data_IF_187098311959
#
_entry.id   IF_187098311959
#
_cell.length_a   1.000
_cell.length_b   1.000
_cell.length_c   1.000
_cell.angle_alpha   90.00
_cell.angle_beta   90.00
_cell.angle_gamma   90.00
#
_symmetry.space_group_name_H-M   'P 1'
#
loop_
_entity.id
_entity.type
_entity.pdbx_description
1 polymer ?
#
# COMPACT_ATOMS: atom_id res chain seq x y z
N UNK A 1 -53.57 -26.72 36.46
CA UNK A 1 -53.41 -25.23 36.45
C UNK A 1 -52.58 -25.06 35.36
N UNK A 2 -52.56 -24.33 34.40
CA UNK A 2 -52.05 -24.43 33.32
C UNK A 2 -51.79 -22.67 32.79
N UNK A 3 -50.81 -22.28 32.84
CA UNK A 3 -50.42 -20.98 32.25
C UNK A 3 -48.65 -20.62 32.22
N UNK A 4 -47.71 -20.33 30.94
CA UNK A 4 -48.37 -20.33 29.42
C UNK A 4 -46.93 -20.07 29.35
N UNK A 5 -46.20 -20.19 28.16
CA UNK A 5 -45.49 -19.62 27.29
C UNK A 5 -45.33 -18.05 26.68
N UNK A 6 -44.85 -17.37 27.14
CA UNK A 6 -45.39 -15.99 26.72
C UNK A 6 -43.76 -15.40 25.99
N UNK A 7 -43.23 -15.41 24.60
CA UNK A 7 -42.55 -14.55 23.81
C UNK A 7 -43.36 -12.98 23.66
N UNK A 8 -42.17 -12.47 24.39
CA UNK A 8 -42.35 -10.57 24.04
C UNK A 8 -41.41 -10.75 23.47
N UNK A 9 -41.70 -10.19 22.02
CA UNK A 9 -41.36 -9.83 20.79
C UNK A 9 -42.03 -8.04 21.49
N UNK A 10 -41.70 -6.81 21.20
CA UNK A 10 -41.86 -5.88 20.36
C UNK A 10 -41.01 -4.71 20.88
N UNK A 11 -40.30 -4.28 20.00
CA UNK A 11 -40.45 -2.97 19.12
C UNK A 11 -39.76 -1.72 19.44
N UNK A 12 -39.22 -0.90 18.54
CA UNK A 12 -38.86 0.56 18.60
C UNK A 12 -38.54 1.38 19.45
N UNK A 13 -37.51 1.55 19.27
CA UNK A 13 -36.94 3.36 19.34
C UNK A 13 -36.38 3.22 18.23
N UNK A 14 -37.28 4.14 17.32
CA UNK A 14 -37.04 5.46 16.15
C UNK A 14 -36.18 6.27 16.80
N UNK A 15 -35.03 5.86 16.22
CA UNK A 15 -33.96 6.99 16.21
C UNK A 15 -34.11 7.82 14.96
N UNK A 16 -34.44 8.72 14.46
CA UNK A 16 -34.29 9.20 12.33
C UNK A 16 -33.15 10.68 13.36
N UNK A 17 -32.72 10.71 12.08
CA UNK A 17 -31.46 11.71 11.93
C UNK A 17 -30.17 11.10 12.13
N UNK A 18 -28.89 11.45 11.15
CA UNK A 18 -29.24 11.75 10.14
C UNK A 18 -28.14 10.82 9.00
N UNK A 19 -28.52 9.86 7.51
CA UNK A 19 -27.58 9.54 6.78
C UNK A 19 -27.26 10.91 6.24
N UNK A 20 -25.72 11.12 6.66
CA UNK A 20 -25.15 12.05 5.86
C UNK A 20 -24.68 10.65 5.23
N UNK A 21 -25.25 10.77 3.45
CA UNK A 21 -24.88 9.18 3.11
C UNK A 21 -23.34 10.98 1.99
N UNK A 22 -22.14 10.33 2.76
CA UNK A 22 -21.05 10.91 1.78
C UNK A 22 -20.93 10.15 0.80
N UNK A 23 -21.80 9.68 -0.40
CA UNK A 23 -21.70 9.71 -1.85
C UNK A 23 -20.27 10.45 -2.05
N UNK A 24 -19.43 9.62 -2.11
CA UNK A 24 -18.08 9.74 -3.20
C UNK A 24 -18.60 9.20 -4.31
N UNK A 25 -19.49 9.95 -4.64
CA UNK A 25 -19.90 9.97 -6.40
C UNK A 25 -18.27 10.23 -6.99
N UNK A 26 -17.71 9.24 -7.09
CA UNK A 26 -16.79 9.14 -8.47
C UNK A 26 -16.92 9.79 -9.73
N UNK A 27 -16.54 11.03 -9.50
CA UNK A 27 -16.97 11.86 -10.77
C UNK A 27 -16.44 10.92 -12.05
N UNK A 28 -17.63 11.37 -12.61
CA UNK A 28 -17.11 10.06 -14.05
C UNK A 28 -15.79 10.83 -15.12
N UNK A 29 -14.77 10.73 -15.02
CA UNK A 29 -14.04 11.40 -15.90
C UNK A 29 -14.45 11.12 -17.20
N UNK A 30 -14.64 12.74 -17.44
CA UNK A 30 -14.74 13.08 -18.90
C UNK A 30 -13.63 12.36 -20.02
N UNK A 31 -14.44 10.88 -20.73
CA UNK A 31 -13.67 10.34 -21.38
C UNK A 31 -13.69 11.69 -22.65
N UNK A 32 -12.36 11.81 -23.02
CA UNK A 32 -11.38 12.02 -24.38
C UNK A 32 -12.01 11.12 -25.06
N UNK A 33 -12.84 10.80 -26.14
CA UNK A 33 -13.06 9.98 -27.12
C UNK A 33 -11.75 9.70 -28.26
N UNK A 34 -10.87 9.70 -27.61
CA UNK A 34 -9.55 8.79 -28.49
C UNK A 34 -10.06 7.36 -28.17
N UNK A 35 -9.55 6.20 -29.44
CA UNK A 35 -9.45 4.99 -28.50
C UNK A 35 -8.93 4.84 -27.95
N UNK A 36 -8.90 4.81 -26.84
CA UNK A 36 -7.70 4.03 -25.78
C UNK A 36 -7.33 2.46 -25.76
N UNK A 37 -6.76 2.14 -27.22
CA UNK A 37 -5.91 1.22 -26.86
C UNK A 37 -6.07 0.39 -25.45
N UNK A 38 -6.45 -0.26 -24.77
CA UNK A 38 -6.06 -1.25 -23.81
C UNK A 38 -4.50 -1.06 -23.11
N UNK A 39 -4.37 -1.32 -22.10
CA UNK A 39 -3.55 -1.07 -21.54
C UNK A 39 -2.49 -2.51 -22.01
N UNK A 40 -1.66 -2.70 -22.24
CA UNK A 40 -0.88 -3.94 -22.92
C UNK A 40 0.29 -4.01 -21.68
N UNK A 41 0.14 -4.70 -21.06
CA UNK A 41 1.45 -5.78 -19.63
C UNK A 41 2.73 -5.69 -20.17
N UNK A 42 3.17 -5.35 -20.31
CA UNK A 42 4.91 -5.67 -20.26
C UNK A 42 5.42 -6.57 -19.02
N UNK A 43 6.57 -6.52 -18.59
CA UNK A 43 7.26 -7.82 -18.13
C UNK A 43 6.56 -7.49 -16.21
N UNK A 44 6.60 -8.51 -15.29
CA UNK A 44 5.94 -8.46 -13.75
C UNK A 44 7.36 -8.15 -13.01
N UNK A 45 7.59 -7.26 -12.35
CA UNK A 45 8.66 -7.38 -11.35
C UNK A 45 8.13 -7.33 -10.18
N UNK A 46 8.89 -7.81 -9.32
CA UNK A 46 8.44 -8.23 -7.70
C UNK A 46 9.63 -8.22 -7.16
N UNK A 47 9.49 -6.70 -6.26
CA UNK A 47 10.13 -6.29 -5.58
C UNK A 47 9.86 -6.00 -4.20
N UNK A 48 10.71 -5.77 -3.71
CA UNK A 48 10.36 -5.61 -1.99
C UNK A 48 11.67 -4.79 -1.21
N UNK A 49 11.59 -4.15 0.26
CA UNK A 49 12.80 -3.68 0.64
C UNK A 49 13.22 -4.44 1.79
N UNK A 50 14.64 -4.94 1.99
CA UNK A 50 15.29 -5.66 3.05
C UNK A 50 16.41 -5.28 3.67
N UNK A 51 16.76 -3.94 4.65
CA UNK A 51 17.38 -3.40 5.44
C UNK A 51 18.04 -4.36 6.69
N UNK A 52 18.22 -5.28 6.74
CA UNK A 52 18.63 -5.90 8.07
C UNK A 52 19.08 -7.42 7.05
N UNK A 53 20.48 -7.77 7.27
CA UNK A 53 21.45 -9.00 6.64
C UNK A 53 21.05 -10.07 7.92
N UNK A 54 20.46 -9.66 9.07
CA UNK A 54 20.58 -10.71 9.81
C UNK A 54 19.14 -11.61 9.93
N UNK A 55 18.42 -10.88 9.04
CA UNK A 55 16.93 -11.58 9.19
C UNK A 55 16.70 -12.48 8.13
N UNK A 56 16.37 -13.66 8.45
CA UNK A 56 16.51 -14.65 7.19
C UNK A 56 14.68 -14.66 6.69
N UNK A 57 14.40 -13.65 7.43
CA UNK A 57 12.61 -14.38 7.12
C UNK A 57 12.27 -13.21 5.83
N UNK A 58 13.02 -13.38 4.61
CA UNK A 58 12.75 -12.98 3.58
C UNK A 58 13.08 -14.13 2.12
N UNK A 59 13.89 -15.36 3.30
CA UNK A 59 13.62 -16.76 2.31
C UNK A 59 12.87 -17.10 1.45
N UNK A 60 11.39 -17.19 2.86
CA UNK A 60 10.39 -17.80 1.91
C UNK A 60 9.87 -17.00 0.71
N UNK A 61 9.60 -16.06 0.96
CA UNK A 61 9.51 -14.68 -0.20
C UNK A 61 10.18 -15.32 -1.40
N UNK A 62 11.43 -15.01 -1.00
CA UNK A 62 12.42 -15.13 -2.65
C UNK A 62 12.32 -16.21 -2.80
N UNK A 63 11.97 -17.62 -2.28
CA UNK A 63 12.26 -19.03 -3.08
C UNK A 63 10.47 -19.17 -3.47
N UNK A 64 9.15 -18.75 -2.69
CA UNK A 64 7.81 -18.25 -3.49
C UNK A 64 7.90 -17.18 -5.06
N UNK A 65 8.66 -16.78 -5.14
CA UNK A 65 8.79 -15.96 -6.60
C UNK A 65 9.55 -16.77 -7.47
N UNK A 66 10.63 -17.11 -6.58
CA UNK A 66 11.79 -17.61 -7.57
C UNK A 66 10.82 -19.60 -8.00
N UNK A 67 10.52 -19.97 -7.27
CA UNK A 67 9.47 -21.16 -8.02
C UNK A 67 8.58 -21.03 -9.16
N UNK A 68 8.13 -19.69 -9.39
CA UNK A 68 7.61 -19.52 -10.32
C UNK A 68 8.33 -18.53 -11.81
N UNK A 69 9.62 -18.74 -11.86
CA UNK A 69 10.51 -17.85 -12.70
C UNK A 69 10.79 -17.12 -12.62
N UNK A 70 10.50 -16.17 -11.37
CA UNK A 70 10.82 -15.13 -11.25
C UNK A 70 12.16 -14.73 -10.57
N UNK A 71 12.57 -13.20 -10.02
CA UNK A 71 13.41 -13.19 -9.56
C UNK A 71 12.99 -11.98 -8.44
N UNK A 72 12.96 -11.88 -7.29
CA UNK A 72 13.09 -11.03 -5.97
C UNK A 72 13.82 -9.97 -6.09
N UNK A 73 13.27 -8.43 -6.41
CA UNK A 73 14.62 -7.57 -6.69
C UNK A 73 14.37 -6.96 -5.01
N UNK A 74 15.38 -7.15 -4.76
CA UNK A 74 15.48 -6.50 -3.06
C UNK A 74 16.08 -5.68 -2.99
N UNK A 75 15.38 -4.40 -2.46
CA UNK A 75 15.92 -3.05 -2.32
C UNK A 75 16.86 -2.62 -0.97
N UNK A 76 17.64 -1.90 -0.96
CA UNK A 76 18.32 -1.55 0.62
C UNK A 76 18.91 -2.56 1.14
N UNK A 77 19.51 -3.64 0.42
CA UNK A 77 19.92 -5.02 0.73
C UNK A 77 21.19 -4.81 1.74
N UNK A 78 21.34 -5.30 2.69
CA UNK A 78 22.85 -5.41 3.53
C UNK A 78 22.98 -3.85 3.99
N UNK A 79 22.02 -3.45 4.38
CA UNK A 79 22.64 -1.74 5.39
C UNK A 79 22.80 -0.97 4.06
N UNK A 80 22.30 -1.20 2.56
CA UNK A 80 22.70 -0.21 1.45
C UNK A 80 21.97 1.60 2.13
N UNK A 81 23.04 2.21 1.66
CA UNK A 81 22.85 3.78 1.90
C UNK A 81 23.20 4.23 0.64
N UNK A 82 22.96 3.42 -0.45
CA UNK A 82 23.25 3.84 -2.17
C UNK A 82 22.41 2.84 -2.91
N UNK A 83 21.53 3.42 -3.91
CA UNK A 83 20.98 3.08 -4.75
C UNK A 83 21.33 1.83 -5.56
N UNK A 84 20.89 1.61 -6.60
CA UNK A 84 21.20 0.29 -7.85
C UNK A 84 22.38 0.95 -8.43
N UNK A 85 21.82 2.19 -9.10
CA UNK A 85 22.68 3.00 -9.81
C UNK A 85 24.25 3.91 -9.12
N UNK A 86 24.31 3.89 -8.06
CA UNK A 86 25.79 4.37 -6.88
C UNK A 86 25.02 5.39 -6.66
N UNK A 87 23.95 5.98 -6.98
CA UNK A 87 23.67 7.58 -6.51
C UNK A 87 23.17 7.01 -4.54
N UNK A 88 23.81 7.89 -4.06
CA UNK A 88 22.80 8.17 -2.66
C UNK A 88 21.89 8.81 -2.36
N UNK A 89 20.71 8.11 -1.29
CA UNK A 89 19.72 8.25 -0.78
C UNK A 89 19.63 10.17 0.19
N UNK A 90 20.89 9.95 0.61
CA UNK A 90 20.93 10.93 1.56
C UNK A 90 20.73 10.01 3.02
N UNK A 91 20.23 10.77 4.55
CA UNK A 91 20.12 10.72 5.64
C UNK A 91 18.83 9.68 5.83
N UNK A 92 17.74 9.85 5.04
CA UNK A 92 16.45 8.83 4.58
C UNK A 92 16.22 7.32 4.60
N UNK A 93 17.59 6.54 3.68
CA UNK A 93 17.59 5.87 3.85
C UNK A 93 19.37 4.49 4.65
N UNK A 94 19.62 5.79 5.36
CA UNK A 94 20.89 5.23 6.35
C UNK A 94 20.47 3.77 6.92
N UNK A 95 21.46 2.99 6.48
CA UNK A 95 21.00 2.10 7.64
C UNK A 95 20.51 2.00 9.24
N UNK A 96 19.42 1.28 9.72
CA UNK A 96 19.26 1.58 10.97
C UNK A 96 19.85 0.83 11.96
N UNK A 97 21.56 1.10 11.67
CA UNK A 97 22.39 0.27 12.79
C UNK A 97 22.45 0.47 13.97
N UNK A 98 21.87 1.76 14.99
CA UNK A 98 21.36 1.72 16.06
C UNK A 98 20.09 1.25 16.40
N UNK A 99 19.25 0.60 15.50
CA UNK A 99 17.98 -0.28 15.82
C UNK A 99 17.15 0.58 16.35
N UNK A 100 17.34 1.78 15.90
CA UNK A 100 16.47 2.57 17.09
C UNK A 100 14.84 2.75 15.87
N UNK A 101 13.57 3.30 16.77
CA UNK A 101 12.50 3.36 16.43
C UNK A 101 12.40 4.00 15.14
N UNK A 102 12.24 3.49 13.92
CA UNK A 102 12.18 4.19 12.90
C UNK A 102 10.86 4.30 12.69
N UNK A 103 9.98 5.51 12.41
CA UNK A 103 8.36 5.99 12.36
C UNK A 103 8.39 6.38 11.04
N UNK A 104 7.40 5.54 10.32
CA UNK A 104 7.31 5.44 8.84
C UNK A 104 8.26 4.73 8.29
N UNK A 105 7.80 4.26 6.74
CA UNK A 105 8.05 3.61 5.86
C UNK A 105 8.94 4.32 4.83
N UNK A 106 9.52 5.27 5.77
CA UNK A 106 10.19 6.52 4.55
C UNK A 106 11.38 6.14 3.74
N UNK A 107 11.96 5.09 4.15
CA UNK A 107 13.24 4.03 3.21
C UNK A 107 12.69 3.86 2.76
N UNK A 108 11.71 2.66 2.28
CA UNK A 108 10.86 2.37 1.68
C UNK A 108 10.68 3.07 0.35
N UNK A 109 9.65 4.23 0.64
CA UNK A 109 9.31 5.14 -0.41
C UNK A 109 10.35 5.98 -1.10
N UNK A 110 11.31 5.94 -0.58
CA UNK A 110 12.86 6.88 -1.12
C UNK A 110 13.35 5.71 -2.19
N UNK A 111 13.48 4.49 -1.94
CA UNK A 111 13.81 3.58 -2.78
C UNK A 111 12.84 3.15 -3.62
N UNK A 112 11.10 3.22 -3.50
CA UNK A 112 10.63 2.69 -4.24
C UNK A 112 10.48 4.39 -5.39
N UNK A 113 10.52 5.46 -5.23
CA UNK A 113 10.68 6.73 -5.65
C UNK A 113 11.79 6.90 -6.72
N UNK A 114 13.26 6.50 -6.35
CA UNK A 114 14.12 6.01 -7.08
C UNK A 114 14.03 4.75 -8.01
N UNK A 115 13.36 3.47 -7.52
CA UNK A 115 13.55 2.64 -8.40
C UNK A 115 12.59 3.30 -9.59
N UNK A 116 11.19 3.58 -10.14
CA UNK A 116 10.62 3.99 -10.81
C UNK A 116 11.29 4.99 -11.79
N UNK A 117 12.60 5.83 -10.91
CA UNK A 117 12.16 7.25 -11.96
C UNK A 117 13.86 6.88 -12.06
N UNK A 118 14.30 5.72 -12.18
CA UNK A 118 16.13 5.46 -12.77
C UNK A 118 16.03 3.84 -12.69
N UNK A 119 15.41 3.23 -12.61
CA UNK A 119 15.37 1.83 -13.20
C UNK A 119 15.72 1.75 -14.89
N UNK A 120 16.78 0.76 -14.79
CA UNK A 120 17.50 1.18 -16.23
C UNK A 120 16.41 0.44 -17.36
N UNK A 121 15.86 -0.85 -16.40
CA UNK A 121 15.19 -1.97 -17.07
C UNK A 121 14.04 -1.41 -17.07
N UNK A 122 13.11 -0.58 -16.14
CA UNK A 122 11.67 -0.46 -15.85
C UNK A 122 11.23 0.05 -17.05
N UNK A 123 10.16 -0.44 -17.81
CA UNK A 123 9.47 0.18 -18.73
C UNK A 123 8.08 0.52 -18.21
N UNK A 124 7.62 1.39 -19.22
CA UNK A 124 6.11 2.13 -18.99
C UNK A 124 4.95 1.39 -18.55
N UNK A 125 5.17 0.08 -19.29
CA UNK A 125 4.17 -1.17 -19.55
C UNK A 125 4.35 -2.39 -18.74
N UNK A 126 5.62 -2.27 -18.11
CA UNK A 126 6.08 -2.92 -16.86
C UNK A 126 4.91 -3.09 -15.61
N UNK A 127 4.65 -4.12 -15.13
CA UNK A 127 3.86 -4.16 -13.62
C UNK A 127 4.84 -4.12 -12.71
N UNK A 128 4.43 -3.45 -11.39
CA UNK A 128 5.36 -3.78 -10.03
C UNK A 128 4.58 -4.41 -8.96
N UNK A 129 4.97 -5.30 -8.63
CA UNK A 129 4.26 -5.48 -7.36
C UNK A 129 5.52 -5.50 -6.44
N UNK A 130 5.02 -4.36 -5.31
CA UNK A 130 6.21 -4.15 -4.03
C UNK A 130 5.33 -4.48 -3.19
N UNK A 131 6.11 -5.46 -2.15
CA UNK A 131 5.38 -6.30 -0.64
C UNK A 131 6.44 -6.37 0.11
N UNK A 132 6.11 -6.13 1.49
CA UNK A 132 7.23 -6.05 2.89
C UNK A 132 7.90 -7.66 2.48
N UNK A 133 9.13 -7.31 3.00
CA UNK A 133 10.06 -8.87 2.92
C UNK A 133 10.03 -9.25 3.80
N UNK A 134 9.26 -9.40 5.14
CA UNK A 134 9.50 -10.42 6.20
C UNK A 134 8.47 -11.24 6.75
N UNK A 135 7.13 -10.47 6.47
CA UNK A 135 5.87 -11.21 6.56
C UNK A 135 5.06 -11.37 5.58
N UNK A 136 5.45 -11.58 4.31
CA UNK A 136 4.68 -11.66 3.19
C UNK A 136 5.60 -13.00 2.69
N UNK A 137 4.35 -14.13 1.85
CA UNK A 137 4.63 -15.04 0.79
C UNK A 137 3.94 -14.87 -0.09
N UNK A 138 4.32 -15.60 -1.16
CA UNK A 138 3.49 -14.97 -2.35
C UNK A 138 2.97 -16.72 -2.41
N UNK A 139 1.38 -17.05 -2.56
CA UNK A 139 1.18 -18.23 -2.69
C UNK A 139 0.46 -18.37 -3.73
N UNK A 140 0.08 -16.85 -4.76
CA UNK A 140 -0.94 -17.29 -5.63
C UNK A 140 0.46 -17.22 -6.97
N UNK A 141 -0.10 -18.12 -7.83
CA UNK A 141 0.27 -17.83 -9.58
C UNK A 141 -0.02 -16.30 -10.06
N UNK A 142 1.54 -15.65 -10.21
CA UNK A 142 2.12 -14.44 -10.64
C UNK A 142 1.67 -14.27 -12.11
N UNK A 143 1.62 -15.52 -13.10
CA UNK A 143 1.38 -15.47 -14.36
C UNK A 143 -0.23 -15.01 -14.50
N UNK A 144 -0.95 -15.04 -13.40
CA UNK A 144 -2.61 -13.73 -13.55
C UNK A 144 -2.11 -12.59 -12.90
N UNK A 145 -1.14 -11.81 -12.48
CA UNK A 145 -1.28 -10.73 -11.89
C UNK A 145 -1.67 -9.56 -13.47
N UNK A 146 -1.05 -9.65 -14.01
CA UNK A 146 -1.64 -9.10 -15.18
C UNK A 146 -3.09 -8.86 -15.92
N UNK A 147 -3.85 -10.09 -15.69
CA UNK A 147 -5.15 -9.96 -15.69
C UNK A 147 -6.05 -9.41 -14.52
N UNK A 148 -5.58 -9.76 -13.40
CA UNK A 148 -6.45 -9.54 -11.82
C UNK A 148 -6.25 -7.70 -12.37
N UNK A 149 -4.74 -7.39 -13.02
CA UNK A 149 -4.52 -5.74 -12.67
C UNK A 149 -5.40 -5.43 -14.17
N UNK A 150 -5.26 -5.41 -14.73
CA UNK A 150 -6.37 -5.11 -15.90
C UNK A 150 -7.79 -5.36 -15.29
N UNK A 151 -8.33 -6.32 -14.82
CA UNK A 151 -10.00 -6.14 -14.22
C UNK A 151 -9.86 -5.25 -13.52
N UNK A 152 -9.35 -5.03 -12.81
CA UNK A 152 -9.47 -4.19 -11.49
C UNK A 152 -9.73 -2.96 -11.73
N UNK A 153 -8.33 -2.69 -13.14
CA UNK A 153 -8.31 -0.91 -13.93
C UNK A 153 -8.99 -0.84 -14.99
N UNK A 154 -9.92 -1.52 -15.48
CA UNK A 154 -10.77 -1.72 -16.35
C UNK A 154 -9.95 -1.42 -17.65
N UNK A 155 -8.73 -2.07 -17.45
CA UNK A 155 -7.95 -2.46 -18.84
C UNK A 155 -6.82 -0.61 -19.07
N UNK A 156 -7.30 0.16 -18.13
CA UNK A 156 -6.43 1.58 -17.77
C UNK A 156 -5.13 1.31 -16.93
N UNK A 157 -4.12 2.12 -17.19
CA UNK A 157 -3.19 2.25 -16.16
C UNK A 157 -3.31 2.60 -14.59
N UNK A 158 -2.94 2.35 -13.91
CA UNK A 158 -3.14 2.48 -12.62
C UNK A 158 -2.48 2.15 -11.36
N UNK A 159 -2.73 2.20 -10.44
CA UNK A 159 -2.00 1.35 -9.01
C UNK A 159 -3.13 1.18 -8.33
N UNK A 160 -2.73 -0.27 -7.83
CA UNK A 160 -3.65 -0.93 -6.64
C UNK A 160 -2.86 -1.13 -5.62
N UNK A 161 -3.69 -1.13 -4.35
CA UNK A 161 -3.06 -0.81 -3.23
C UNK A 161 -3.64 -2.09 -2.15
N UNK A 162 -3.47 -2.81 -1.30
CA UNK A 162 -3.87 -3.67 -0.61
C UNK A 162 -5.28 -2.90 0.43
N UNK A 163 -6.04 -3.82 0.40
CA UNK A 163 -7.29 -3.32 1.40
C UNK A 163 -7.17 -4.02 2.37
N UNK A 164 -7.56 -3.05 3.73
CA UNK A 164 -7.39 -3.50 4.70
C UNK A 164 -8.73 -3.48 5.67
N UNK A 165 -8.82 -4.40 6.61
CA UNK A 165 -10.29 -4.31 6.96
C UNK A 165 -10.51 -2.93 8.33
N UNK A 166 -9.05 -2.53 8.82
CA UNK A 166 -9.17 -1.34 9.53
C UNK A 166 -8.56 -0.04 9.01
N UNK A 167 -8.67 1.05 9.65
CA UNK A 167 -8.11 2.23 9.57
C UNK A 167 -6.84 2.37 9.72
N UNK A 168 -6.00 1.49 9.50
CA UNK A 168 -4.25 1.82 9.43
C UNK A 168 -4.30 1.27 11.20
N UNK A 169 -3.95 0.46 11.36
CA UNK A 169 -3.66 -0.27 12.65
C UNK A 169 -2.92 0.75 13.92
N UNK A 170 -2.13 0.80 12.94
CA UNK A 170 -0.41 1.97 13.82
C UNK A 170 -1.55 3.00 14.63
N UNK A 171 -2.54 3.81 14.09
CA UNK A 171 -3.24 5.22 13.96
C UNK A 171 -3.87 4.72 15.42
N UNK A 172 -4.91 3.52 15.81
CA UNK A 172 -4.90 3.07 16.99
C UNK A 172 -4.46 2.35 17.91
N UNK A 173 -2.89 1.97 17.70
CA UNK A 173 -2.18 1.79 18.64
C UNK A 173 -2.52 2.65 20.23
N UNK A 174 -2.49 2.38 21.34
CA UNK A 174 -1.99 3.12 22.36
C UNK A 174 -0.24 2.78 22.50
N UNK A 175 0.07 3.10 22.15
CA UNK A 175 1.60 3.02 22.07
C UNK A 175 2.79 4.54 21.77
N UNK A 176 3.63 4.62 22.18
CA UNK A 176 4.45 6.00 21.45
C UNK A 176 4.79 5.31 20.07
N UNK A 177 4.89 5.00 19.09
CA UNK A 177 4.39 4.87 18.06
C UNK A 177 3.45 5.90 16.95
N UNK A 178 2.31 5.20 18.12
CA UNK A 178 1.20 5.45 18.01
C UNK A 178 1.06 7.00 17.91
N UNK A 179 1.17 7.30 19.13
CA UNK A 179 1.15 8.57 19.55
C UNK A 179 2.04 9.15 18.60
N UNK A 180 2.74 9.32 18.10
CA UNK A 180 3.78 9.91 17.15
C UNK A 180 3.17 10.11 15.75
N UNK A 181 2.48 9.02 15.21
CA UNK A 181 1.83 8.97 13.91
C UNK A 181 0.23 9.78 13.69
N UNK A 182 -0.37 9.88 15.12
CA UNK A 182 -1.30 10.99 15.73
C UNK A 182 -0.85 11.68 15.96
N UNK A 183 0.23 12.80 16.65
CA UNK A 183 0.20 13.90 16.30
C UNK A 183 0.79 14.40 15.40
N UNK A 184 1.38 13.54 14.59
CA UNK A 184 1.56 14.31 13.07
C UNK A 184 0.33 15.57 12.60
N UNK A 185 0.93 16.16 11.21
CA UNK A 185 -0.19 16.89 10.28
C UNK A 185 0.66 16.49 8.89
N UNK A 186 -0.24 15.50 8.07
CA UNK A 186 0.08 14.80 7.22
C UNK A 186 -0.41 15.51 5.98
N UNK A 187 0.78 15.56 4.86
CA UNK A 187 0.21 16.44 4.10
C UNK A 187 -0.63 15.55 2.84
N UNK A 188 -1.95 15.68 1.93
CA UNK A 188 -2.48 15.45 1.23
C UNK A 188 -2.40 16.20 -0.23
N UNK A 189 -2.02 15.31 -1.10
CA UNK A 189 -2.37 15.69 -2.42
C UNK A 189 -2.89 14.65 -3.63
N UNK A 190 -4.11 14.69 -3.97
CA UNK A 190 -4.39 13.20 -4.98
C UNK A 190 -3.75 13.75 -6.45
N UNK A 191 -4.03 14.82 -6.91
CA UNK A 191 -3.48 15.07 -8.29
C UNK A 191 -2.17 16.30 -7.89
N UNK A 192 -0.78 16.35 -8.78
CA UNK A 192 0.07 17.42 -9.33
C UNK A 192 -0.58 18.74 -8.75
N UNK A 193 -1.63 18.84 -9.59
CA UNK A 193 -2.20 20.84 -9.77
C UNK A 193 -3.05 20.69 -8.02
N UNK A 194 -3.18 20.03 -7.56
CA UNK A 194 -3.86 20.11 -6.25
C UNK A 194 -3.11 20.98 -5.39
N UNK A 195 -3.36 21.99 -4.69
CA UNK A 195 -2.76 22.86 -3.17
C UNK A 195 -2.89 21.44 -1.98
N UNK A 196 -1.85 21.61 -1.71
CA UNK A 196 -1.46 20.56 -0.34
C UNK A 196 -2.63 21.09 0.65
N UNK A 197 -3.50 19.72 1.21
CA UNK A 197 -4.34 19.56 1.96
C UNK A 197 -3.25 19.18 3.51
N UNK A 198 -3.95 19.48 4.82
CA UNK A 198 -3.48 18.48 5.96
C UNK A 198 -4.47 18.10 6.60
N UNK A 199 -4.27 16.92 6.88
CA UNK A 199 -5.14 15.48 7.70
C UNK A 199 -4.17 16.15 9.23
N UNK A 200 -5.22 15.62 9.90
CA UNK A 200 -4.48 15.53 11.88
C UNK A 200 -4.13 13.61 11.25
N UNK A 201 -3.58 13.50 11.54
CA UNK A 201 -3.33 11.75 12.86
C UNK A 201 -3.90 11.53 13.27
N UNK A 202 -4.88 12.20 14.18
CA UNK A 202 -5.88 11.94 15.18
C UNK A 202 -7.26 11.47 14.02
N UNK A 203 -7.15 12.26 12.87
CA UNK A 203 -8.41 12.52 11.98
C UNK A 203 -8.16 11.62 11.17
N UNK A 204 -7.11 11.09 10.81
CA UNK A 204 -7.08 10.20 9.61
C UNK A 204 -7.65 9.07 9.77
N UNK A 205 -8.54 7.94 10.77
CA UNK A 205 -9.23 7.04 10.22
C UNK A 205 -10.95 7.45 10.98
N UNK A 206 -11.11 8.81 11.27
CA UNK A 206 -12.41 9.07 11.74
C UNK A 206 -13.14 10.04 10.64
N UNK A 207 -12.21 9.95 8.98
CA UNK A 207 -12.91 10.75 8.38
C UNK A 207 -13.73 10.20 7.18
#
# INVERSE_FOLDING_TARGET
MATAMGLLTLETLLVQRVTLASRLEARPIATSSAPHSPFNVGKVHVITLADDPTRTAICPLAASVYSQGLVLGVLGWNYSDHFFDGTSCGPPCQANRGKDIRIGQQKKLHWLHHYFEHHPNLHDDDLVLFTDAWDVIVNGDTATLASIFLKQTRGQRGVIFNGEPSCGDSFGIANPYGDKLRSKRWPIRLERSQNVRYASGHDMCYA
#
